data_IF_668909919632
#
_entry.id   IF_668909919632
#
_cell.length_a   1.000
_cell.length_b   1.000
_cell.length_c   1.000
_cell.angle_alpha   90.00
_cell.angle_beta   90.00
_cell.angle_gamma   90.00
#
_symmetry.space_group_name_H-M   'P 1'
#
loop_
_entity.id
_entity.type
_entity.pdbx_description
1 polymer ?
#
# COMPACT_ATOMS: atom_id res chain seq x y z
N UNK A 1 -8.18 -5.84 -0.20
CA UNK A 1 -7.84 -6.91 -0.41
C UNK A 1 -8.03 -7.63 1.01
N UNK A 2 -7.73 -7.55 1.65
CA UNK A 2 -8.02 -7.94 3.25
C UNK A 2 -8.96 -8.83 3.95
N UNK A 3 -10.34 -7.77 3.70
CA UNK A 3 -11.65 -7.91 3.98
C UNK A 3 -12.30 -8.94 2.68
N UNK A 4 -11.78 -8.62 1.85
CA UNK A 4 -12.28 -9.63 0.64
C UNK A 4 -12.09 -11.28 1.32
N UNK A 5 -10.62 -11.44 1.51
CA UNK A 5 -10.39 -12.52 1.94
C UNK A 5 -10.93 -13.21 3.37
N UNK A 6 -11.16 -12.34 4.45
CA UNK A 6 -11.88 -12.36 5.17
C UNK A 6 -13.49 -12.75 5.13
N UNK A 7 -14.13 -12.22 3.95
CA UNK A 7 -15.59 -12.11 3.86
C UNK A 7 -15.73 -13.53 3.60
N UNK A 8 -14.94 -13.92 2.58
CA UNK A 8 -15.06 -15.50 1.92
C UNK A 8 -14.76 -16.24 2.72
N UNK A 9 -13.56 -16.38 3.40
CA UNK A 9 -13.54 -17.65 4.50
C UNK A 9 -14.48 -17.55 5.70
N UNK A 10 -15.03 -17.03 5.98
CA UNK A 10 -16.24 -16.13 6.71
C UNK A 10 -17.48 -16.92 6.40
N UNK A 11 -17.76 -16.68 5.06
CA UNK A 11 -19.05 -16.96 4.21
C UNK A 11 -18.37 -18.48 3.64
N UNK A 12 -17.68 -19.12 3.84
CA UNK A 12 -16.99 -20.22 3.25
C UNK A 12 -16.85 -20.12 1.48
N UNK A 13 -17.54 -19.36 1.18
CA UNK A 13 -17.28 -19.10 -0.80
C UNK A 13 -15.55 -19.01 -0.73
N UNK A 14 -14.73 -19.22 0.45
CA UNK A 14 -13.47 -19.41 -0.14
C UNK A 14 -12.90 -20.14 -1.07
N UNK A 15 -13.69 -21.51 -1.05
CA UNK A 15 -13.64 -22.76 -1.86
C UNK A 15 -14.26 -22.71 -3.20
N UNK A 16 -15.05 -21.78 -3.89
CA UNK A 16 -15.44 -21.28 -5.06
C UNK A 16 -14.26 -20.81 -5.44
N UNK A 17 -13.24 -19.97 -4.64
CA UNK A 17 -11.92 -19.30 -5.55
C UNK A 17 -11.08 -20.01 -5.40
N UNK A 18 -10.76 -21.20 -4.87
CA UNK A 18 -10.13 -21.99 -5.04
C UNK A 18 -9.94 -23.00 -6.05
N UNK A 19 -11.37 -23.06 -6.52
CA UNK A 19 -11.56 -24.68 -7.21
C UNK A 19 -11.88 -23.79 -8.49
N UNK A 20 -11.72 -22.48 -8.96
CA UNK A 20 -12.17 -21.61 -9.69
C UNK A 20 -11.04 -21.89 -10.81
N UNK A 21 -10.75 -22.54 -12.22
CA UNK A 21 -9.62 -22.81 -13.03
C UNK A 21 -8.85 -21.43 -13.35
N UNK A 22 -8.63 -20.69 -12.45
CA UNK A 22 -7.78 -19.40 -12.35
C UNK A 22 -6.21 -19.95 -11.62
N UNK A 23 -5.61 -19.31 -12.62
CA UNK A 23 -3.72 -20.00 -11.88
C UNK A 23 -3.74 -18.69 -10.25
N UNK A 24 -3.04 -19.04 -9.68
CA UNK A 24 -3.01 -18.30 -8.09
C UNK A 24 -2.07 -17.37 -8.28
N UNK A 25 -1.33 -16.87 -9.35
CA UNK A 25 -0.65 -15.68 -10.21
C UNK A 25 -1.67 -15.15 -10.87
N UNK A 26 -2.68 -15.45 -11.68
CA UNK A 26 -4.01 -14.60 -12.07
C UNK A 26 -4.62 -14.02 -11.05
N UNK A 27 -5.26 -15.02 -9.73
CA UNK A 27 -5.78 -14.68 -8.44
C UNK A 27 -5.22 -13.55 -7.71
N UNK A 28 -3.78 -13.61 -7.11
CA UNK A 28 -2.98 -12.37 -6.66
C UNK A 28 -3.21 -11.37 -7.46
N UNK A 29 -3.02 -11.75 -8.62
CA UNK A 29 -2.71 -10.24 -9.19
C UNK A 29 -3.96 -9.47 -9.61
N UNK A 30 -5.02 -10.11 -9.66
CA UNK A 30 -6.59 -9.31 -9.79
C UNK A 30 -6.80 -9.10 -8.26
N UNK A 31 -6.64 -9.78 -7.48
CA UNK A 31 -6.78 -8.94 -6.00
C UNK A 31 -6.10 -8.06 -5.50
N UNK A 32 -4.74 -8.01 -6.24
CA UNK A 32 -4.22 -6.76 -5.94
C UNK A 32 -4.46 -5.50 -6.64
N UNK A 33 -4.98 -5.74 -8.03
CA UNK A 33 -5.24 -5.31 -9.10
C UNK A 33 -6.48 -4.00 -8.33
N UNK A 34 -7.38 -4.73 -7.73
CA UNK A 34 -8.86 -4.37 -7.14
C UNK A 34 -8.28 -3.73 -6.21
N UNK A 35 -7.74 -3.46 -5.31
CA UNK A 35 -6.92 -2.66 -4.47
C UNK A 35 -6.60 -1.17 -4.92
N UNK A 36 -6.00 -1.64 -6.07
CA UNK A 36 -5.43 -0.38 -7.24
C UNK A 36 -6.23 0.25 -7.59
N UNK A 37 -7.50 -0.07 -8.00
CA UNK A 37 -8.86 0.50 -9.22
C UNK A 37 -8.87 1.31 -7.76
N UNK A 38 -9.18 0.65 -6.56
CA UNK A 38 -9.94 1.50 -5.23
C UNK A 38 -8.85 2.27 -5.21
N UNK A 39 -7.56 2.98 -5.12
CA UNK A 39 -6.81 3.55 -4.77
C UNK A 39 -6.67 4.65 -5.44
N UNK A 40 -6.90 4.71 -7.11
CA UNK A 40 -7.48 5.24 -8.11
C UNK A 40 -8.73 6.01 -8.35
N UNK A 41 -9.90 5.45 -7.62
CA UNK A 41 -11.07 6.28 -7.23
C UNK A 41 -11.13 6.74 -6.73
N UNK A 42 -10.44 6.66 -5.16
CA UNK A 42 -10.34 7.45 -4.04
C UNK A 42 -9.37 8.93 -4.43
N UNK A 43 -8.15 8.43 -5.18
CA UNK A 43 -7.68 9.91 -5.81
C UNK A 43 -8.45 10.63 -6.42
N UNK A 44 -9.09 10.09 -7.65
CA UNK A 44 -9.92 10.78 -8.70
C UNK A 44 -11.19 11.53 -7.63
N UNK A 45 -11.45 11.24 -6.80
CA UNK A 45 -12.54 11.97 -6.28
C UNK A 45 -12.00 13.17 -5.16
N UNK A 46 -10.44 12.59 -4.58
CA UNK A 46 -9.98 13.17 -4.15
C UNK A 46 -9.59 14.34 -4.46
N UNK A 47 -8.46 14.60 -5.08
CA UNK A 47 -7.73 15.97 -6.22
C UNK A 47 -9.00 17.13 -6.59
N UNK A 48 -9.89 16.47 -6.70
CA UNK A 48 -11.11 17.89 -7.10
C UNK A 48 -11.37 18.53 -5.76
N UNK A 49 -11.50 18.05 -4.92
CA UNK A 49 -11.44 18.81 -3.44
C UNK A 49 -10.20 19.15 -2.88
N UNK A 50 -9.05 18.87 -3.36
CA UNK A 50 -8.46 19.59 -2.91
C UNK A 50 -7.71 20.92 -3.60
N UNK A 51 -8.03 20.65 -5.05
CA UNK A 51 -7.92 21.86 -5.81
C UNK A 51 -8.61 22.96 -5.66
N UNK A 52 -9.73 22.86 -4.88
CA UNK A 52 -11.22 23.70 -4.58
C UNK A 52 -10.57 24.20 -3.22
N UNK A 53 -10.51 23.10 -2.20
CA UNK A 53 -9.98 24.04 -0.86
C UNK A 53 -8.56 24.21 -0.49
N UNK A 54 -7.54 23.92 -1.19
CA UNK A 54 -6.36 24.48 -0.93
C UNK A 54 -5.53 24.67 -1.60
N UNK A 55 -6.37 25.24 -3.36
CA UNK A 55 -5.28 25.79 -4.21
C UNK A 55 -3.92 24.98 -4.89
N UNK A 56 -4.47 23.30 -4.94
CA UNK A 56 -2.99 22.46 -4.72
C UNK A 56 -3.23 22.23 -6.01
N UNK A 57 -1.98 22.78 -6.73
CA UNK A 57 -2.02 22.38 -8.12
C UNK A 57 -1.00 20.86 -8.66
N UNK A 58 -1.07 20.60 -9.71
CA UNK A 58 -0.22 19.17 -10.00
C UNK A 58 0.48 19.96 -11.24
N UNK A 59 1.81 19.59 -10.29
CA UNK A 59 3.59 19.70 -11.15
C UNK A 59 3.41 18.58 -11.95
N UNK A 60 3.52 17.53 -11.50
CA UNK A 60 4.05 16.25 -12.07
C UNK A 60 3.09 14.87 -12.25
N UNK A 61 2.23 15.07 -13.16
CA UNK A 61 1.46 14.11 -12.98
C UNK A 61 2.09 12.93 -13.63
N UNK A 62 3.45 12.16 -13.88
CA UNK A 62 3.98 11.11 -14.14
C UNK A 62 4.33 10.42 -12.47
N UNK A 63 4.44 11.54 -11.50
CA UNK A 63 4.85 11.07 -10.35
C UNK A 63 3.73 10.68 -10.01
N UNK A 64 2.33 11.54 -9.99
CA UNK A 64 1.19 11.58 -9.48
C UNK A 64 0.57 9.90 -9.49
N UNK A 65 0.43 9.48 -10.73
CA UNK A 65 0.15 8.36 -11.46
C UNK A 65 0.99 7.35 -10.55
N UNK A 66 2.35 7.20 -10.73
CA UNK A 66 3.28 6.16 -10.15
C UNK A 66 3.03 6.26 -9.02
N UNK A 67 3.18 7.26 -7.93
CA UNK A 67 3.24 6.92 -6.37
C UNK A 67 1.83 6.23 -6.11
N UNK A 68 0.83 6.67 -6.87
CA UNK A 68 -0.91 6.32 -6.36
C UNK A 68 -0.80 4.80 -6.92
N UNK A 69 0.03 4.44 -7.69
CA UNK A 69 -0.25 3.16 -8.49
C UNK A 69 0.35 2.20 -7.69
N UNK A 70 2.01 2.67 -7.37
CA UNK A 70 2.84 1.88 -6.55
C UNK A 70 2.48 1.66 -5.32
N UNK A 71 2.10 2.89 -4.40
CA UNK A 71 1.91 2.96 -3.02
C UNK A 71 0.29 2.25 -2.77
N UNK A 72 -0.92 1.98 -3.15
CA UNK A 72 -1.86 0.97 -3.95
C UNK A 72 -1.67 -0.41 -3.62
N UNK A 73 -0.75 -0.46 -5.04
CA UNK A 73 -0.25 -2.12 -5.44
C UNK A 73 0.13 -2.61 -4.17
N UNK A 74 1.49 -1.77 -3.41
CA UNK A 74 2.17 -2.33 -2.39
C UNK A 74 1.01 -2.85 -0.97
N UNK A 75 0.09 -1.66 -0.41
CA UNK A 75 -0.68 -1.51 0.63
C UNK A 75 -1.48 -3.05 0.17
N UNK A 76 -2.42 -2.92 -1.15
CA UNK A 76 -3.21 -4.55 -1.78
C UNK A 76 -2.33 -5.54 -1.67
N UNK A 77 -0.58 -5.61 -1.69
CA UNK A 77 -0.32 -6.83 -1.51
C UNK A 77 0.12 -7.14 -0.19
N UNK A 78 0.24 -6.13 0.54
CA UNK A 78 0.43 -6.53 2.07
C UNK A 78 -0.90 -7.01 2.82
N UNK A 79 -2.46 -6.25 2.22
CA UNK A 79 -3.38 -6.33 2.69
C UNK A 79 -3.97 -7.82 2.43
N UNK A 80 -3.05 -8.82 1.50
CA UNK A 80 -4.01 -9.66 0.45
C UNK A 80 -3.01 -11.25 1.64
N UNK A 81 -2.02 -10.38 1.67
CA UNK A 81 -0.79 -10.93 3.02
C UNK A 81 -1.63 -11.36 4.07
N UNK A 82 -2.32 -10.36 4.65
CA UNK A 82 -2.95 -10.16 6.08
C UNK A 82 -4.00 -10.69 6.15
N UNK A 83 -4.90 -10.61 4.99
CA UNK A 83 -6.01 -11.84 4.30
C UNK A 83 -6.15 -12.93 4.48
N UNK A 84 -4.87 -13.57 4.18
CA UNK A 84 -4.70 -14.80 4.45
C UNK A 84 -3.97 -15.30 5.76
N UNK A 85 -3.42 -14.79 6.09
CA UNK A 85 -3.02 -15.22 7.62
C UNK A 85 -3.90 -14.79 8.51
N UNK A 86 -4.63 -14.15 8.53
CA UNK A 86 -5.64 -13.51 9.75
C UNK A 86 -7.18 -14.49 9.06
N UNK A 87 -7.78 -14.51 10.29
CA UNK A 87 -9.12 -15.26 9.92
C UNK A 87 -10.38 -14.75 10.74
N UNK A 88 -9.76 -13.34 11.17
CA UNK A 88 -10.96 -12.89 11.97
C UNK A 88 -10.45 -11.41 11.56
N UNK A 89 -11.64 -10.42 11.63
CA UNK A 89 -11.67 -9.03 11.42
C UNK A 89 -11.12 -8.47 12.27
N UNK A 90 -10.74 -9.02 13.75
CA UNK A 90 -9.83 -8.09 14.76
C UNK A 90 -8.60 -8.70 14.67
N UNK A 91 -8.13 -9.24 13.77
CA UNK A 91 -6.61 -9.46 13.15
C UNK A 91 -6.17 -8.38 12.29
N UNK A 92 -7.03 -8.05 11.17
CA UNK A 92 -6.70 -6.95 10.13
C UNK A 92 -6.96 -5.62 11.27
N UNK A 93 -8.36 -5.19 12.63
CA UNK A 93 -7.89 -4.08 12.86
C UNK A 93 -6.73 -4.42 13.54
N UNK A 94 -6.38 -5.16 14.13
CA UNK A 94 -4.93 -5.29 15.31
C UNK A 94 -3.20 -4.41 14.06
N UNK A 95 -3.45 -5.17 12.77
CA UNK A 95 -2.65 -4.84 12.34
C UNK A 95 -2.80 -3.35 11.79
N UNK A 96 -3.92 -2.76 11.57
CA UNK A 96 -3.93 -1.82 11.15
C UNK A 96 -3.39 -0.42 12.59
N UNK A 97 -4.24 -0.30 13.58
CA UNK A 97 -3.58 -0.25 14.66
C UNK A 97 -2.68 -0.13 15.37
N UNK A 98 -1.68 -1.35 15.64
CA UNK A 98 -0.42 -1.94 16.13
C UNK A 98 1.00 -1.18 15.17
N UNK A 99 0.14 -2.01 13.58
CA UNK A 99 1.29 -1.81 12.48
C UNK A 99 1.60 -0.52 11.81
N UNK A 100 0.07 -0.34 10.89
CA UNK A 100 0.07 0.90 9.92
C UNK A 100 -0.23 2.09 10.64
N UNK A 101 -0.94 2.42 11.46
CA UNK A 101 -0.93 3.69 11.94
C UNK A 101 0.29 4.30 12.90
N UNK A 102 0.94 3.22 13.71
CA UNK A 102 2.61 3.91 14.03
C UNK A 102 3.75 4.04 13.25
N UNK A 103 3.75 3.36 12.03
CA UNK A 103 4.21 3.45 10.73
C UNK A 103 4.13 4.57 9.64
N UNK A 104 2.68 5.04 9.29
CA UNK A 104 2.77 6.33 8.93
C UNK A 104 2.70 7.90 9.57
N UNK A 105 2.70 7.40 11.20
CA UNK A 105 3.36 8.48 12.50
C UNK A 105 4.35 9.05 12.09
N UNK A 106 5.64 8.01 11.88
CA UNK A 106 6.57 8.35 11.51
C UNK A 106 7.00 8.19 10.24
N UNK A 107 6.26 8.68 9.00
CA UNK A 107 6.55 8.56 7.83
C UNK A 107 7.03 10.03 7.43
N UNK A 108 6.96 11.01 8.12
CA UNK A 108 6.90 12.49 8.29
C UNK A 108 5.56 13.13 7.86
N UNK A 109 4.45 12.65 7.71
CA UNK A 109 3.40 13.02 7.49
C UNK A 109 2.43 14.45 8.38
N UNK A 110 3.10 14.63 9.60
CA UNK A 110 3.45 15.91 10.97
C UNK A 110 4.02 16.80 10.62
N UNK A 111 5.70 16.00 10.63
CA UNK A 111 6.41 16.96 10.48
C UNK A 111 7.57 16.33 9.48
N UNK A 112 8.44 17.78 9.23
CA UNK A 112 9.82 17.33 8.73
C UNK A 112 11.14 16.40 9.41
N UNK A 113 11.49 15.92 8.56
CA UNK A 113 12.38 14.98 9.06
C UNK A 113 13.35 15.41 10.25
N UNK A 114 13.93 16.16 9.22
CA UNK A 114 14.88 16.90 9.52
C UNK A 114 15.08 17.09 11.19
N UNK A 115 14.36 17.36 12.11
CA UNK A 115 13.66 17.95 13.22
C UNK A 115 13.44 16.69 14.23
N UNK A 116 13.73 15.38 13.85
CA UNK A 116 13.76 14.20 14.75
C UNK A 116 15.48 13.85 14.98
N UNK A 117 15.14 13.33 16.12
CA UNK A 117 16.19 12.55 16.75
C UNK A 117 16.93 11.74 15.64
N UNK A 118 18.29 11.28 15.65
CA UNK A 118 18.73 10.96 14.62
C UNK A 118 18.62 9.02 14.12
N UNK A 119 17.75 8.84 15.56
CA UNK A 119 17.72 6.93 15.21
C UNK A 119 16.36 6.96 14.38
N UNK A 120 15.28 8.68 14.91
CA UNK A 120 14.40 8.48 14.05
C UNK A 120 13.82 8.98 12.61
N UNK A 121 14.82 9.65 12.43
CA UNK A 121 15.18 9.56 10.90
C UNK A 121 15.33 8.75 10.31
N UNK A 122 16.51 7.94 11.18
CA UNK A 122 17.33 6.23 10.22
C UNK A 122 15.55 5.55 10.27
N UNK A 123 14.97 5.60 11.09
CA UNK A 123 13.79 4.51 11.04
C UNK A 123 13.07 5.15 10.17
N UNK A 124 12.60 6.29 10.02
CA UNK A 124 11.69 6.99 8.58
C UNK A 124 12.13 6.63 7.33
N UNK A 125 13.65 6.90 7.41
CA UNK A 125 14.77 6.43 6.36
C UNK A 125 14.13 4.72 5.58
N UNK A 126 14.08 3.99 6.51
CA UNK A 126 13.27 2.47 6.53
C UNK A 126 12.05 2.05 6.26
N UNK A 127 11.12 3.17 6.47
CA UNK A 127 9.67 2.96 6.23
C UNK A 127 8.99 3.51 5.32
N UNK A 128 8.81 2.20 4.34
CA UNK A 128 7.96 2.83 3.05
C UNK A 128 7.06 3.43 2.92
N UNK A 129 6.68 3.61 4.17
CA UNK A 129 5.53 4.95 3.87
C UNK A 129 5.63 6.36 3.61
N UNK A 130 7.09 6.38 4.36
CA UNK A 130 8.47 7.37 4.04
C UNK A 130 8.20 7.98 2.72
N UNK A 131 8.12 6.96 1.81
CA UNK A 131 9.27 6.86 0.59
C UNK A 131 7.72 7.53 -0.61
N UNK A 132 6.89 6.60 -0.04
CA UNK A 132 5.18 6.69 -0.82
C UNK A 132 4.90 8.25 -0.47
N UNK A 133 4.52 9.00 0.59
CA UNK A 133 4.11 10.33 0.88
C UNK A 133 5.06 11.16 0.68
N UNK A 134 6.23 11.23 0.82
CA UNK A 134 7.52 12.07 -0.24
C UNK A 134 7.37 12.03 -1.25
N UNK A 135 7.18 10.68 -2.14
CA UNK A 135 7.14 10.27 -3.54
C UNK A 135 6.02 11.37 -4.48
N UNK A 136 4.70 10.98 -3.27
CA UNK A 136 3.05 12.26 -3.50
C UNK A 136 3.42 13.40 -3.28
N UNK A 137 3.81 13.96 -2.43
CA UNK A 137 4.19 15.38 -1.67
C UNK A 137 4.95 15.81 -3.41
N UNK A 138 6.23 15.18 -3.60
CA UNK A 138 7.12 15.26 -5.16
C UNK A 138 5.89 16.21 -6.11
N UNK A 139 4.89 15.42 -6.33
CA UNK A 139 4.00 15.47 -7.64
C UNK A 139 3.49 16.88 -7.33
N UNK A 140 2.90 17.81 -6.45
CA UNK A 140 2.88 18.48 -5.90
C UNK A 140 3.70 19.58 -5.60
N UNK A 141 4.37 19.44 -5.13
CA UNK A 141 5.57 20.67 -4.41
C UNK A 141 7.05 21.09 -5.67
N UNK A 142 7.64 21.96 -4.90
CA UNK A 142 8.59 21.91 -5.99
C UNK A 142 9.81 21.57 -5.40
N UNK A 143 10.52 21.00 -6.29
CA UNK A 143 11.67 19.68 -6.28
C UNK A 143 13.15 20.05 -4.91
N UNK A 144 12.76 21.50 -4.76
CA UNK A 144 13.96 21.94 -3.87
C UNK A 144 13.29 21.17 -2.12
N UNK A 145 12.11 21.16 -2.21
CA UNK A 145 11.50 20.68 -0.94
C UNK A 145 11.05 19.13 -0.91
N UNK A 146 11.62 18.46 -1.55
CA UNK A 146 12.13 16.77 -1.49
C UNK A 146 12.73 16.18 -0.24
N UNK A 147 12.19 15.78 0.83
CA UNK A 147 13.16 15.01 1.85
C UNK A 147 13.91 13.74 1.39
N UNK A 148 14.89 13.38 0.13
CA UNK A 148 15.39 12.52 -0.41
C UNK A 148 15.76 12.35 -1.62
N UNK A 149 15.74 11.39 -2.26
CA UNK A 149 16.20 11.10 -3.53
C UNK A 149 14.95 10.28 -3.90
N UNK A 150 14.54 10.65 -5.11
CA UNK A 150 13.32 10.40 -5.80
C UNK A 150 13.71 8.97 -6.37
N UNK A 151 14.79 8.60 -6.85
CA UNK A 151 15.53 7.75 -7.83
C UNK A 151 15.42 6.69 -6.93
N UNK A 152 16.06 6.78 -5.52
CA UNK A 152 16.44 5.82 -4.25
C UNK A 152 14.78 5.61 -3.85
N UNK A 153 14.04 6.26 -3.91
CA UNK A 153 12.12 6.14 -3.48
C UNK A 153 11.59 5.01 -4.30
N UNK A 154 12.01 5.35 -5.67
CA UNK A 154 11.38 4.51 -6.64
C UNK A 154 11.94 3.05 -6.95
N UNK A 155 13.35 2.85 -7.18
CA UNK A 155 14.24 1.90 -6.53
C UNK A 155 13.49 0.59 -5.38
N UNK A 156 13.12 1.20 -4.21
CA UNK A 156 13.10 0.92 -2.48
C UNK A 156 11.75 0.37 -2.94
N UNK A 157 10.66 1.12 -3.62
CA UNK A 157 9.28 0.84 -3.46
C UNK A 157 9.03 -0.08 -4.34
N UNK A 158 9.66 -0.20 -5.91
CA UNK A 158 9.43 -0.90 -6.89
C UNK A 158 10.24 -2.98 -5.95
N UNK A 159 11.10 -2.40 -5.82
CA UNK A 159 11.40 -4.07 -5.21
C UNK A 159 10.53 -4.35 -3.87
N UNK A 160 10.17 -3.58 -3.08
CA UNK A 160 8.98 -3.90 -2.08
C UNK A 160 7.96 -4.52 -2.79
N UNK A 161 7.26 -3.68 -3.60
CA UNK A 161 6.18 -3.94 -4.57
C UNK A 161 6.53 -5.51 -5.04
N UNK A 162 7.61 -6.01 -5.72
CA UNK A 162 7.49 -7.12 -5.96
C UNK A 162 7.81 -8.22 -5.16
N UNK A 163 8.60 -7.53 -4.42
CA UNK A 163 8.75 -8.76 -2.65
C UNK A 163 7.49 -9.23 -2.09
N UNK A 164 6.56 -8.49 -1.90
CA UNK A 164 5.25 -8.67 -1.48
C UNK A 164 4.23 -8.96 -2.33
N UNK A 165 4.39 -8.77 -3.27
CA UNK A 165 3.37 -9.39 -4.37
C UNK A 165 4.13 -11.27 -4.66
N UNK A 166 5.25 -11.45 -4.09
CA UNK A 166 6.02 -12.64 -4.33
C UNK A 166 4.95 -13.69 -3.02
N UNK A 167 5.47 -12.78 -1.88
CA UNK A 167 5.06 -13.35 -0.90
C UNK A 167 3.38 -14.02 -1.26
N UNK A 168 2.63 -12.91 -1.33
CA UNK A 168 1.25 -12.99 -1.65
C UNK A 168 0.85 -14.45 -2.52
N UNK A 169 1.68 -13.92 -3.79
CA UNK A 169 1.37 -15.65 -4.29
C UNK A 169 1.96 -16.71 -3.49
N UNK A 170 3.11 -16.78 -3.19
CA UNK A 170 3.72 -18.08 -2.67
C UNK A 170 2.67 -18.47 -1.60
N UNK A 171 2.39 -17.91 -0.59
CA UNK A 171 0.93 -18.30 0.62
C UNK A 171 -0.10 -18.31 -0.14
N UNK A 172 -0.76 -18.12 -0.92
CA UNK A 172 -1.76 -18.16 -2.13
C UNK A 172 -1.65 -19.61 -2.58
N UNK A 173 -0.65 -19.90 -3.45
CA UNK A 173 0.00 -20.77 -3.63
C UNK A 173 -0.11 -22.06 -2.93
N UNK A 174 0.54 -22.18 -1.68
CA UNK A 174 0.47 -23.31 -0.83
C UNK A 174 -0.60 -23.08 0.07
N UNK A 175 -1.50 -22.58 -0.65
CA UNK A 175 -2.93 -22.74 0.26
C UNK A 175 -2.93 -22.39 1.76
N UNK A 176 -1.84 -21.57 2.50
CA UNK A 176 -1.58 -21.06 3.56
C UNK A 176 -2.61 -20.51 4.59
N UNK A 177 -3.27 -21.37 5.58
CA UNK A 177 -4.55 -20.87 6.59
C UNK A 177 -5.43 -20.61 5.34
N UNK A 178 -5.94 -20.80 4.07
CA UNK A 178 -7.14 -20.54 2.92
C UNK A 178 -7.54 -21.95 3.13
N UNK A 179 -7.12 -23.35 3.66
CA UNK A 179 -7.99 -25.07 3.54
C UNK A 179 -8.16 -24.95 4.66
N UNK A 180 -8.19 -24.24 5.54
CA UNK A 180 -8.36 -24.59 7.34
C UNK A 180 -9.75 -24.27 7.81
#
# INVERSE_FOLDING_TARGET
SSSFLIINKVSGTIVDLLYSPISPGEATTAIILAAVTRGFLVAIVSLPIFYFLADIEIRNYYALIFYTFISSFILGAAGMIVGIIMSKFEGIAAVNGFLIVPLTMISGTFYTIDKLPEFLQLASKCNPFFFMISGFRYSFLEIEEFDGSIFVGVIYLTILAVGLWLGAYLLYKKGYKIKS
#
